data_IF_806526722595
#
_entry.id   IF_806526722595
#
_cell.length_a   1.000
_cell.length_b   1.000
_cell.length_c   1.000
_cell.angle_alpha   90.00
_cell.angle_beta   90.00
_cell.angle_gamma   90.00
#
_symmetry.space_group_name_H-M   'P 1'
#
loop_
_entity.id
_entity.type
_entity.pdbx_description
1 polymer ?
#
# COMPACT_ATOMS: atom_id res chain seq x y z
N UNK A 1 14.76 16.42 -12.50
CA UNK A 1 15.36 15.48 -11.35
C UNK A 1 14.37 14.47 -11.47
N UNK A 2 14.45 12.76 -10.99
CA UNK A 2 13.48 12.01 -11.52
C UNK A 2 12.70 12.22 -9.71
N UNK A 3 11.56 12.77 -9.88
CA UNK A 3 10.48 12.68 -8.66
C UNK A 3 9.66 11.52 -8.58
N UNK A 4 9.15 11.06 -7.88
CA UNK A 4 8.21 9.85 -7.37
C UNK A 4 7.20 9.79 -7.54
N UNK A 5 6.03 9.69 -7.67
CA UNK A 5 5.05 10.32 -7.72
C UNK A 5 4.12 9.12 -7.05
N UNK A 6 3.05 8.83 -6.02
CA UNK A 6 1.93 8.02 -5.86
C UNK A 6 0.79 8.30 -6.79
N UNK A 7 0.73 6.86 -7.08
CA UNK A 7 -0.92 6.97 -7.67
C UNK A 7 -1.45 5.56 -6.94
N UNK A 8 -2.93 5.02 -7.65
CA UNK A 8 -3.42 4.23 -6.87
C UNK A 8 -4.06 3.47 -7.82
N UNK A 9 -4.24 2.15 -7.38
CA UNK A 9 -4.93 1.00 -8.43
C UNK A 9 -6.35 1.56 -8.98
N UNK A 10 -6.73 1.09 -10.54
CA UNK A 10 -7.87 1.33 -10.70
C UNK A 10 -8.76 0.78 -9.66
N UNK A 11 -10.09 0.98 -9.80
CA UNK A 11 -11.04 0.73 -8.91
C UNK A 11 -10.78 1.55 -6.80
N UNK A 12 -9.82 2.15 -7.20
CA UNK A 12 -9.70 3.13 -5.51
C UNK A 12 -10.53 4.20 -5.78
N UNK A 13 -12.04 3.88 -4.51
CA UNK A 13 -12.55 4.94 -4.75
C UNK A 13 -12.37 6.29 -4.78
N UNK A 14 -12.55 7.48 -4.98
CA UNK A 14 -12.08 8.96 -5.31
C UNK A 14 -11.94 9.08 -3.12
N UNK A 15 -12.76 8.74 -2.47
CA UNK A 15 -13.09 8.90 -1.01
C UNK A 15 -11.79 8.09 -0.37
N UNK A 16 -11.13 7.01 -1.12
CA UNK A 16 -10.19 6.31 -0.43
C UNK A 16 -8.76 7.35 -1.07
N UNK A 17 -8.64 7.48 -1.80
CA UNK A 17 -7.40 8.48 -2.75
C UNK A 17 -7.47 9.64 -1.75
N UNK A 18 -8.90 10.62 -1.61
CA UNK A 18 -8.52 11.78 -0.64
C UNK A 18 -8.38 11.71 0.60
N UNK A 19 -8.78 10.50 1.38
CA UNK A 19 -8.24 10.13 2.94
C UNK A 19 -7.01 9.72 2.50
N UNK A 20 -6.10 8.96 2.08
CA UNK A 20 -5.10 8.44 1.72
C UNK A 20 -4.17 9.79 1.47
N UNK A 21 -4.44 10.79 0.61
CA UNK A 21 -3.47 11.88 0.37
C UNK A 21 -3.46 12.92 1.00
N UNK A 22 -4.51 12.86 2.08
CA UNK A 22 -4.75 13.94 3.45
C UNK A 22 -4.32 13.44 4.86
N UNK A 23 -3.64 12.07 4.68
CA UNK A 23 -3.14 11.51 6.13
C UNK A 23 -1.62 10.98 5.55
N UNK A 24 -1.24 11.00 4.32
CA UNK A 24 0.01 10.92 3.81
C UNK A 24 0.82 11.30 2.81
N UNK A 25 1.93 11.94 3.12
CA UNK A 25 2.99 12.31 2.27
C UNK A 25 3.60 11.09 1.49
N UNK A 26 3.55 11.23 0.12
CA UNK A 26 4.00 10.30 -0.92
C UNK A 26 5.48 9.74 -0.58
N UNK A 27 6.59 10.95 0.23
CA UNK A 27 8.02 10.32 0.29
C UNK A 27 7.66 9.19 1.71
N UNK A 28 6.80 9.38 2.84
CA UNK A 28 6.63 8.66 3.97
C UNK A 28 6.33 7.33 3.97
N UNK A 29 5.62 7.11 2.72
CA UNK A 29 4.65 5.96 1.91
C UNK A 29 5.71 5.28 2.06
N UNK A 30 6.75 5.66 0.51
CA UNK A 30 8.05 5.12 -0.26
C UNK A 30 8.85 5.18 0.80
N UNK A 31 9.40 5.96 1.47
CA UNK A 31 9.87 6.05 2.76
C UNK A 31 10.41 4.13 3.52
N UNK A 32 8.78 4.22 4.06
CA UNK A 32 8.25 3.03 4.86
C UNK A 32 8.51 1.84 4.20
N UNK A 33 8.18 1.57 2.60
CA UNK A 33 7.77 0.39 2.03
C UNK A 33 9.55 0.15 1.65
N UNK A 34 10.11 0.98 1.14
CA UNK A 34 11.83 0.51 0.86
C UNK A 34 12.47 0.18 2.16
N UNK A 35 12.08 1.18 3.21
CA UNK A 35 12.85 0.40 4.32
C UNK A 35 12.16 -1.08 4.64
N UNK A 36 10.70 -1.28 4.47
CA UNK A 36 10.74 -2.59 4.60
C UNK A 36 10.64 -4.07 3.15
N UNK A 37 10.92 -3.61 2.29
CA UNK A 37 11.96 -4.34 1.37
C UNK A 37 13.03 -4.68 1.12
N UNK A 38 14.31 -3.42 2.11
CA UNK A 38 15.31 -3.55 2.53
C UNK A 38 15.60 -4.86 4.00
N UNK A 39 14.09 -4.83 4.79
CA UNK A 39 14.67 -5.91 5.84
C UNK A 39 14.03 -7.11 5.62
N UNK A 40 13.05 -7.42 4.27
CA UNK A 40 12.13 -9.16 4.38
C UNK A 40 12.65 -9.31 2.86
N UNK A 41 13.74 -8.27 2.27
CA UNK A 41 14.49 -8.95 0.86
C UNK A 41 13.45 -9.18 -0.48
N UNK A 42 12.02 -8.71 -0.57
CA UNK A 42 10.95 -8.67 -1.25
C UNK A 42 9.99 -7.38 -1.60
N UNK A 43 9.16 -7.26 -2.63
CA UNK A 43 8.56 -6.24 -2.94
C UNK A 43 7.00 -6.69 -2.81
N UNK A 44 6.92 -7.91 -2.61
CA UNK A 44 5.46 -8.26 -2.12
C UNK A 44 5.12 -8.07 -0.86
N UNK A 45 5.14 -6.56 -0.32
CA UNK A 45 4.81 -6.47 1.01
C UNK A 45 3.06 -5.69 1.17
N UNK A 46 2.34 -6.11 1.99
CA UNK A 46 1.75 -5.13 2.87
C UNK A 46 2.13 -4.08 4.27
N UNK A 47 1.81 -3.08 3.70
CA UNK A 47 1.99 -1.93 4.82
C UNK A 47 0.75 -1.20 5.62
N UNK A 48 0.58 -1.65 6.73
CA UNK A 48 -0.25 -1.56 7.70
C UNK A 48 -0.21 -0.44 8.68
N UNK A 49 -1.29 0.24 8.55
CA UNK A 49 -0.90 1.84 9.45
C UNK A 49 -2.44 2.18 10.56
N UNK A 50 -2.39 2.64 11.29
CA UNK A 50 -3.42 2.95 12.03
C UNK A 50 -3.69 4.31 11.86
N UNK A 51 -5.15 4.90 11.58
CA UNK A 51 -5.47 6.31 11.48
C UNK A 51 -5.41 7.29 13.05
N UNK A 52 -4.82 6.51 14.04
CA UNK A 52 -4.17 7.06 15.40
C UNK A 52 -2.98 6.98 15.92
N UNK A 53 -2.32 6.28 14.73
CA UNK A 53 -0.91 6.64 14.45
C UNK A 53 -0.35 5.95 13.82
N UNK A 54 0.22 7.10 12.91
CA UNK A 54 0.01 7.70 11.13
C UNK A 54 2.10 7.51 11.14
N UNK A 55 2.38 7.34 12.38
CA UNK A 55 3.96 7.11 12.17
C UNK A 55 4.33 5.99 12.20
N UNK A 56 3.60 4.92 12.79
CA UNK A 56 2.79 3.33 13.36
C UNK A 56 3.06 2.53 12.10
N UNK A 57 4.23 2.57 11.39
CA UNK A 57 4.03 1.52 9.98
C UNK A 57 4.38 0.18 10.53
N UNK A 58 3.62 -0.83 10.01
CA UNK A 58 4.03 -2.08 10.00
C UNK A 58 4.05 -2.57 9.14
N UNK A 59 4.90 -3.46 8.60
CA UNK A 59 5.18 -4.22 7.20
C UNK A 59 5.39 -5.71 7.19
N UNK A 60 4.55 -6.30 6.51
CA UNK A 60 4.89 -7.75 6.50
C UNK A 60 4.79 -8.36 4.79
N UNK A 61 5.49 -9.53 4.88
CA UNK A 61 5.49 -10.00 3.58
C UNK A 61 3.96 -10.43 3.20
N UNK A 62 3.45 -10.40 1.99
CA UNK A 62 2.17 -10.50 1.71
C UNK A 62 1.65 -11.95 2.11
N UNK A 63 2.51 -12.87 1.86
CA UNK A 63 2.03 -14.23 2.08
C UNK A 63 2.04 -14.62 3.56
N UNK A 64 2.65 -14.10 4.43
CA UNK A 64 2.84 -14.13 5.73
C UNK A 64 1.25 -13.10 6.59
N UNK A 65 0.96 -11.78 5.88
CA UNK A 65 -0.20 -11.29 6.11
C UNK A 65 -1.38 -12.25 6.18
N UNK A 66 -1.91 -12.76 4.82
CA UNK A 66 -2.79 -13.38 4.48
C UNK A 66 -2.98 -15.19 5.08
N UNK A 67 -1.87 -15.17 5.69
CA UNK A 67 -1.57 -16.88 6.62
C UNK A 67 -1.82 -15.92 8.05
N UNK A 68 -1.45 -15.08 8.68
CA UNK A 68 -2.41 -14.73 9.60
C UNK A 68 -3.66 -14.45 9.68
N UNK A 69 -4.14 -13.38 8.61
CA UNK A 69 -5.86 -13.25 8.30
C UNK A 69 -6.62 -14.06 8.45
N UNK A 70 -6.08 -15.53 7.52
CA UNK A 70 -6.67 -16.93 7.68
C UNK A 70 -6.83 -17.62 8.71
N UNK A 71 -5.43 -17.50 9.68
CA UNK A 71 -5.62 -17.71 10.93
C UNK A 71 -6.74 -17.48 11.75
N UNK A 72 -7.00 -16.02 11.98
CA UNK A 72 -7.70 -15.19 12.46
C UNK A 72 -9.32 -15.82 12.65
N UNK A 73 -9.77 -15.68 10.74
CA UNK A 73 -10.80 -16.25 10.22
C UNK A 73 -11.26 -17.38 10.31
N UNK A 74 -10.23 -18.72 10.64
CA UNK A 74 -10.41 -19.75 10.87
C UNK A 74 -10.87 -19.98 9.15
N UNK A 75 -12.02 -21.28 9.84
CA UNK A 75 -12.74 -21.97 8.14
C UNK A 75 -13.76 -21.11 7.49
N UNK A 76 -13.66 -20.09 8.38
CA UNK A 76 -14.31 -18.71 7.59
C UNK A 76 -14.21 -18.40 5.71
N UNK A 77 -14.66 -18.35 5.12
CA UNK A 77 -14.23 -17.52 3.40
C UNK A 77 -13.33 -15.87 4.06
N UNK A 78 -12.39 -15.59 3.62
CA UNK A 78 -11.97 -14.22 3.62
C UNK A 78 -12.69 -13.34 3.34
N UNK A 79 -12.68 -11.58 3.88
CA UNK A 79 -13.76 -11.00 3.74
C UNK A 79 -13.05 -10.55 2.19
N UNK A 80 -14.68 -9.86 1.94
CA UNK A 80 -14.41 -9.33 0.37
C UNK A 80 -13.21 -7.81 0.43
N UNK A 81 -12.85 -7.52 1.29
CA UNK A 81 -12.24 -6.28 1.16
C UNK A 81 -10.69 -6.86 1.02
N UNK A 82 -10.42 -8.21 0.82
CA UNK A 82 -9.18 -9.05 1.69
C UNK A 82 -8.83 -9.47 0.17
N UNK A 83 -9.94 -9.74 -0.19
CA UNK A 83 -9.95 -11.05 -1.33
C UNK A 83 -8.82 -10.65 -2.48
N UNK A 84 -8.51 -9.22 -2.73
CA UNK A 84 -7.67 -8.76 -3.98
C UNK A 84 -6.49 -8.83 -3.83
N UNK A 85 -5.87 -8.83 -2.25
CA UNK A 85 -4.62 -8.82 -1.53
C UNK A 85 -4.12 -10.37 -1.48
N UNK A 86 -4.88 -11.00 -1.51
CA UNK A 86 -4.63 -12.89 -1.81
C UNK A 86 -4.92 -13.16 -3.01
N UNK A 87 -5.52 -12.85 -3.75
CA UNK A 87 -5.10 -13.03 -5.22
C UNK A 87 -4.12 -12.88 -6.26
N UNK A 88 -3.60 -11.58 -5.60
CA UNK A 88 -2.60 -10.72 -6.33
C UNK A 88 -1.80 -9.84 -5.61
N UNK A 89 -0.58 -9.80 -5.74
CA UNK A 89 0.53 -9.12 -5.72
C UNK A 89 -0.21 -7.14 -6.26
N UNK A 90 0.52 -6.78 -5.51
CA UNK A 90 0.40 -5.18 -5.93
C UNK A 90 1.19 -4.49 -7.06
N UNK A 91 2.15 -5.20 -7.45
CA UNK A 91 2.89 -5.28 -8.66
C UNK A 91 1.60 -5.94 -9.94
N UNK A 92 1.40 -7.07 -9.61
CA UNK A 92 0.65 -8.06 -10.35
C UNK A 92 -0.65 -7.05 -11.11
N UNK A 93 -1.15 -6.47 -9.69
CA UNK A 93 -2.32 -6.26 -9.78
C UNK A 93 -2.91 -4.06 -10.95
N UNK A 94 -1.04 -3.57 -10.91
CA UNK A 94 -0.78 -2.88 -11.92
C UNK A 94 -0.04 -2.72 -12.65
N UNK A 95 0.35 -4.42 -13.14
CA UNK A 95 0.73 -4.41 -14.60
C UNK A 95 2.49 -3.89 -14.87
N UNK A 96 2.72 -3.42 -13.68
CA UNK A 96 4.03 -2.92 -13.35
C UNK A 96 5.36 -3.62 -13.79
N UNK A 97 6.45 -3.15 -14.54
CA UNK A 97 7.67 -3.90 -14.24
C UNK A 97 8.22 -4.61 -13.10
N UNK A 98 9.11 -5.35 -12.59
CA UNK A 98 9.51 -5.81 -11.62
C UNK A 98 10.54 -5.03 -10.60
N UNK A 99 11.15 -4.30 -10.90
CA UNK A 99 12.05 -3.25 -10.44
C UNK A 99 11.11 -1.76 -9.68
N UNK A 100 9.80 -1.79 -10.57
CA UNK A 100 9.24 -0.95 -9.77
C UNK A 100 8.60 -1.06 -8.59
N UNK A 101 8.25 0.12 -7.68
CA UNK A 101 8.09 0.22 -5.88
C UNK A 101 5.84 -0.14 -6.77
N UNK A 102 5.29 -1.09 -6.08
CA UNK A 102 4.22 -1.16 -5.92
C UNK A 102 3.77 -1.30 -4.04
N UNK A 103 2.79 -1.65 -3.91
CA UNK A 103 2.64 -2.27 -2.08
C UNK A 103 1.01 -2.14 -1.81
N UNK A 104 0.99 -2.59 -1.42
CA UNK A 104 -0.72 -2.59 -0.19
C UNK A 104 -0.81 -1.94 0.76
N UNK A 105 -1.57 -0.89 0.37
CA UNK A 105 -1.49 0.13 1.77
C UNK A 105 -2.86 -0.19 2.71
N UNK A 106 -3.09 -0.82 3.84
CA UNK A 106 -4.60 -0.81 4.58
C UNK A 106 -4.35 0.14 5.75
N UNK A 107 -5.29 0.57 5.89
CA UNK A 107 -5.15 2.11 6.60
C UNK A 107 -6.66 1.61 7.86
N UNK A 108 -5.85 0.99 9.02
CA UNK A 108 -6.77 0.86 10.11
C UNK A 108 -7.72 2.02 10.75
N UNK A 109 -8.96 1.99 10.81
CA UNK A 109 -10.28 3.05 11.07
C UNK A 109 -10.15 2.54 12.37
N UNK A 110 -9.85 3.47 13.30
CA UNK A 110 -10.19 3.20 14.68
C UNK A 110 -12.08 2.85 14.92
N UNK A 111 -13.01 3.86 14.64
CA UNK A 111 -13.99 3.78 14.62
C UNK A 111 -14.80 3.04 13.55
N UNK A 112 -14.29 2.66 12.34
CA UNK A 112 -14.82 1.95 10.93
C UNK A 112 -14.52 0.64 11.21
N UNK A 113 -15.52 -0.45 11.37
CA UNK A 113 -15.13 -2.06 11.55
C UNK A 113 -14.68 -2.09 9.88
N UNK A 114 -14.40 -1.45 8.71
CA UNK A 114 -13.96 -1.74 7.97
C UNK A 114 -12.81 -1.12 7.74
N UNK A 115 -11.40 -1.10 7.50
CA UNK A 115 -9.80 -0.80 7.07
C UNK A 115 -10.26 -0.18 5.20
N UNK A 116 -9.62 0.37 4.97
CA UNK A 116 -9.05 1.00 3.82
C UNK A 116 -8.10 0.40 3.16
N UNK A 117 -8.11 -0.52 2.11
CA UNK A 117 -7.22 -1.25 1.67
C UNK A 117 -7.08 -0.54 0.24
N UNK A 118 -5.99 -0.06 -0.57
CA UNK A 118 -5.45 -0.05 -1.67
C UNK A 118 -4.18 -0.49 -1.85
N UNK A 119 -4.01 -0.48 -3.05
CA UNK A 119 -2.36 -0.51 -4.07
C UNK A 119 -2.04 0.60 -4.27
N UNK A 120 -0.69 0.85 -3.87
CA UNK A 120 -0.14 2.26 -3.91
C UNK A 120 1.25 1.66 -4.99
N UNK A 121 1.43 2.65 -5.92
CA UNK A 121 2.57 2.44 -6.43
C UNK A 121 3.55 3.72 -7.10
N UNK A 122 4.46 3.43 -7.11
CA UNK A 122 5.57 4.95 -7.76
C UNK A 122 5.85 4.93 -9.42
N UNK A 123 4.93 6.06 -9.47
CA UNK A 123 5.32 6.25 -10.79
C UNK A 123 6.64 7.29 -11.09
N UNK A 124 7.77 6.69 -11.64
CA UNK A 124 9.02 7.56 -12.37
C UNK A 124 8.61 8.93 -13.16
N UNK A 125 8.57 10.11 -12.79
CA UNK A 125 8.24 11.24 -13.80
C UNK A 125 9.60 12.28 -13.69
N UNK A 126 9.85 12.44 -15.71
CA UNK A 126 11.15 14.02 -15.20
C UNK A 126 10.15 15.08 -14.84
N UNK A 127 10.66 16.04 -13.97
CA UNK A 127 10.90 16.91 -13.73
C UNK A 127 11.78 18.30 -14.45
N UNK A 128 11.02 19.11 -15.26
CA UNK A 128 11.41 19.91 -15.78
C UNK A 128 11.72 21.22 -14.98
N UNK A 129 13.02 22.13 -14.78
CA UNK A 129 13.77 23.18 -13.97
C UNK A 129 12.29 24.16 -14.10
N UNK A 130 11.35 24.44 -14.92
CA UNK A 130 10.18 25.27 -14.72
C UNK A 130 9.48 25.23 -13.97
N UNK A 131 8.76 23.69 -13.55
CA UNK A 131 8.33 23.83 -12.12
C UNK A 131 8.59 23.50 -10.77
N UNK A 132 10.18 24.14 -10.95
CA UNK A 132 10.86 24.10 -9.29
C UNK A 132 10.28 25.43 -9.04
N UNK A 133 9.92 26.56 -9.10
CA UNK A 133 9.74 27.99 -8.20
C UNK A 133 8.43 27.46 -7.36
#
# INVERSE_FOLDING_TARGET
MIRTGLDFAPGTTDASKKLIGSLFEPKQLLSAYRAARAQFHTGDLVLTVSEQNLSGFEATPRTAYIASAKAINGAKPMPLFLRGLEAKSAQAVMELPFESDAMWLIVVRGTQDVPVMCVIYGIPYEVSDEDAN
#
